data_IF_892994193767
#
_entry.id   IF_892994193767
#
_cell.length_a   1.000
_cell.length_b   1.000
_cell.length_c   1.000
_cell.angle_alpha   90.00
_cell.angle_beta   90.00
_cell.angle_gamma   90.00
#
_symmetry.space_group_name_H-M   'P 1'
#
loop_
_entity.id
_entity.type
_entity.pdbx_description
1 polymer ?
#
# COMPACT_ATOMS: atom_id res chain seq x y z
N UNK A 1 15.56 -16.59 -4.12
CA UNK A 1 14.71 -15.50 -4.23
C UNK A 1 15.29 -14.40 -3.79
N UNK A 2 15.48 -13.37 -4.83
CA UNK A 2 16.49 -11.97 -4.43
C UNK A 2 15.61 -11.61 -3.11
N UNK A 3 16.53 -10.74 -2.39
CA UNK A 3 16.43 -9.71 -1.38
C UNK A 3 15.05 -8.47 -1.73
N UNK A 4 15.05 -8.14 -2.79
CA UNK A 4 13.86 -7.34 -2.75
C UNK A 4 12.31 -8.26 -3.08
N UNK A 5 12.59 -9.17 -3.36
CA UNK A 5 11.35 -10.34 -3.55
C UNK A 5 10.96 -10.43 -2.29
N UNK A 6 12.21 -11.26 -1.55
CA UNK A 6 11.51 -11.59 0.04
C UNK A 6 10.77 -10.37 0.92
N UNK A 7 11.37 -8.77 0.48
CA UNK A 7 10.71 -7.52 1.09
C UNK A 7 9.00 -7.42 0.37
N UNK A 8 9.07 -7.83 -0.83
CA UNK A 8 7.59 -7.50 -1.38
C UNK A 8 6.42 -8.47 -1.13
N UNK A 9 7.19 -9.60 -0.56
CA UNK A 9 6.29 -11.26 -0.29
C UNK A 9 5.88 -10.68 1.22
N UNK A 10 6.88 -9.80 2.17
CA UNK A 10 6.59 -9.84 3.66
C UNK A 10 5.54 -8.26 3.28
N UNK A 11 5.84 -7.47 2.95
CA UNK A 11 4.93 -6.62 2.65
C UNK A 11 3.60 -6.61 2.17
N UNK A 12 3.33 -7.66 1.75
CA UNK A 12 2.12 -8.03 0.92
C UNK A 12 1.46 -8.96 2.41
N UNK A 13 2.22 -10.13 2.94
CA UNK A 13 1.75 -10.53 4.18
C UNK A 13 1.59 -9.58 5.42
N UNK A 14 2.34 -8.71 5.55
CA UNK A 14 1.98 -7.60 6.37
C UNK A 14 0.63 -6.57 6.31
N UNK A 15 0.46 -6.21 4.63
CA UNK A 15 -0.80 -5.93 4.24
C UNK A 15 -2.10 -6.17 4.67
N UNK A 16 -2.16 -8.09 4.15
CA UNK A 16 -3.16 -8.79 4.58
C UNK A 16 -3.42 -9.18 5.95
N UNK A 17 -2.61 -9.30 6.39
CA UNK A 17 -2.69 -9.22 7.76
C UNK A 17 -3.72 -7.82 8.59
N UNK A 18 -2.36 -6.88 8.31
CA UNK A 18 -3.42 -5.20 8.40
C UNK A 18 -5.10 -5.76 8.39
N UNK A 19 -5.27 -5.77 6.88
CA UNK A 19 -6.69 -5.87 6.53
C UNK A 19 -7.53 -6.81 7.41
N UNK A 20 -7.01 -7.81 7.48
CA UNK A 20 -7.62 -8.67 8.12
C UNK A 20 -8.02 -8.31 10.02
N UNK A 21 -6.70 -7.87 10.39
CA UNK A 21 -6.91 -6.99 11.92
C UNK A 21 -8.34 -6.41 11.77
N UNK A 22 -7.93 -4.88 10.59
CA UNK A 22 -8.40 -3.91 10.87
C UNK A 22 -10.17 -4.52 10.61
N UNK A 23 -10.62 -5.52 9.31
CA UNK A 23 -12.05 -6.06 9.76
C UNK A 23 -12.34 -6.76 10.64
N UNK A 24 -11.52 -7.29 11.60
CA UNK A 24 -11.66 -8.01 12.60
C UNK A 24 -12.17 -6.99 14.03
N UNK A 25 -11.62 -6.05 13.55
CA UNK A 25 -11.47 -4.85 15.07
C UNK A 25 -12.69 -4.14 14.31
N UNK A 26 -12.87 -3.39 13.33
CA UNK A 26 -14.19 -3.00 12.80
C UNK A 26 -15.47 -3.62 13.02
N UNK A 27 -15.73 -5.22 12.84
CA UNK A 27 -16.33 -6.30 12.70
C UNK A 27 -17.06 -6.10 14.64
N UNK A 28 -15.94 -6.09 15.42
CA UNK A 28 -16.25 -6.86 16.75
C UNK A 28 -16.15 -5.69 17.85
N UNK A 29 -15.46 -4.59 17.25
CA UNK A 29 -15.33 -3.36 18.08
C UNK A 29 -16.09 -2.07 17.83
N UNK A 30 -16.37 -1.77 16.09
CA UNK A 30 -16.55 -0.58 15.44
C UNK A 30 -15.05 0.45 15.81
N UNK A 31 -15.69 1.54 14.94
CA UNK A 31 -14.91 2.29 15.63
C UNK A 31 -14.72 3.54 16.52
N UNK A 32 -13.16 3.92 17.36
CA UNK A 32 -12.46 3.92 16.38
C UNK A 32 -11.17 2.56 16.66
N UNK A 33 -11.24 1.20 16.70
CA UNK A 33 -10.52 0.48 17.20
C UNK A 33 -9.73 -0.03 15.97
N UNK A 34 -10.33 0.05 15.04
CA UNK A 34 -9.62 -0.16 13.77
C UNK A 34 -8.15 0.62 13.69
N UNK A 35 -7.77 1.38 14.07
CA UNK A 35 -6.99 2.90 14.08
C UNK A 35 -5.69 2.21 14.70
N UNK A 36 -6.09 1.07 15.60
CA UNK A 36 -4.92 0.52 16.18
C UNK A 36 -4.25 -0.32 15.41
N UNK A 37 -5.26 -1.43 14.45
CA UNK A 37 -4.11 -2.20 13.40
C UNK A 37 -2.76 -1.26 12.61
N UNK A 38 -3.70 0.18 12.25
CA UNK A 38 -2.40 0.98 12.12
C UNK A 38 -1.18 1.04 12.64
N UNK A 39 -1.39 1.50 13.84
CA UNK A 39 -0.23 1.49 14.70
C UNK A 39 0.23 0.37 14.81
N UNK A 40 0.03 -1.25 14.74
CA UNK A 40 0.38 -2.35 14.56
C UNK A 40 1.32 -2.43 13.13
N UNK A 41 0.56 -2.04 11.78
CA UNK A 41 1.50 -2.08 10.28
C UNK A 41 2.37 -1.27 10.47
N UNK A 42 2.68 -0.16 10.86
CA UNK A 42 3.85 1.03 11.56
C UNK A 42 5.09 0.35 12.23
N UNK A 43 4.31 -0.62 12.99
CA UNK A 43 5.40 -0.96 14.17
C UNK A 43 6.15 -2.82 13.16
N UNK A 44 5.70 -2.83 11.90
CA UNK A 44 6.19 -3.38 11.45
C UNK A 44 6.90 -3.25 10.35
N UNK A 45 6.47 -2.22 9.67
CA UNK A 45 7.34 -1.25 8.77
C UNK A 45 8.59 -1.05 9.58
N UNK A 46 8.61 -0.06 10.38
CA UNK A 46 10.13 0.14 11.69
C UNK A 46 10.72 -0.36 11.59
N UNK A 47 10.43 -2.11 11.95
CA UNK A 47 10.83 -3.16 12.76
C UNK A 47 12.38 -4.15 11.50
N UNK A 48 10.98 -3.77 10.38
CA UNK A 48 11.93 -4.32 9.19
C UNK A 48 12.96 -3.42 8.39
N UNK A 49 12.73 -1.61 8.57
CA UNK A 49 13.95 -1.52 8.03
C UNK A 49 14.97 -1.07 9.02
N UNK A 50 14.97 -2.10 10.21
CA UNK A 50 16.11 -2.20 10.90
C UNK A 50 16.99 -2.97 10.78
N UNK A 51 16.49 -4.04 9.54
CA UNK A 51 17.58 -5.11 9.56
C UNK A 51 17.96 -4.96 8.04
N UNK A 52 18.25 -3.77 7.50
CA UNK A 52 19.01 -2.90 6.67
C UNK A 52 20.68 -3.88 6.25
N UNK A 53 20.73 -5.25 5.93
CA UNK A 53 21.85 -5.68 5.78
C UNK A 53 22.67 -4.70 4.53
N UNK A 54 23.76 -5.03 3.89
CA UNK A 54 24.85 -4.72 2.45
C UNK A 54 23.79 -5.39 1.54
N UNK A 55 23.21 -4.52 1.05
CA UNK A 55 22.46 -5.42 -0.06
C UNK A 55 22.98 -4.82 -1.44
N UNK A 56 23.47 -5.64 -2.52
CA UNK A 56 24.46 -5.45 -3.80
C UNK A 56 23.41 -4.68 -4.28
N UNK A 57 23.17 -3.32 -4.54
CA UNK A 57 22.27 -3.27 -5.17
C UNK A 57 22.42 -2.81 -6.94
N UNK A 58 22.23 -3.97 -7.49
CA UNK A 58 22.14 -4.18 -9.56
C UNK A 58 21.55 -3.12 -9.96
N UNK A 59 21.69 -2.17 -10.81
CA UNK A 59 21.68 -1.53 -11.81
C UNK A 59 19.92 -1.73 -12.20
N UNK A 60 20.01 -3.05 -12.56
CA UNK A 60 18.39 -4.07 -12.31
C UNK A 60 16.90 -4.00 -11.68
N UNK A 61 17.65 -3.55 -10.45
CA UNK A 61 17.12 -3.55 -9.14
C UNK A 61 16.69 -2.46 -8.81
N UNK A 62 17.51 -1.26 -9.48
CA UNK A 62 17.11 0.43 -9.05
C UNK A 62 15.70 0.41 -10.32
N UNK A 63 15.93 -0.10 -10.99
CA UNK A 63 14.99 0.13 -12.64
C UNK A 63 13.65 -0.38 -12.38
N UNK A 64 13.50 -1.58 -11.71
CA UNK A 64 12.45 -2.55 -10.84
C UNK A 64 12.13 -1.11 -9.86
N UNK A 65 12.49 -0.95 -9.17
CA UNK A 65 11.70 -0.19 -8.03
C UNK A 65 11.31 0.87 -8.95
N UNK A 66 11.84 1.78 -9.35
CA UNK A 66 11.40 3.19 -10.16
C UNK A 66 10.26 2.90 -10.97
N UNK A 67 10.05 1.77 -11.34
CA UNK A 67 8.86 1.15 -12.41
C UNK A 67 7.79 0.85 -11.62
N UNK A 68 8.16 0.35 -10.46
CA UNK A 68 7.02 -0.43 -9.49
C UNK A 68 6.41 0.57 -8.62
N UNK A 69 7.16 1.68 -7.89
CA UNK A 69 6.37 2.96 -7.58
C UNK A 69 5.50 3.92 -8.48
N UNK A 70 6.10 3.91 -9.79
CA UNK A 70 5.45 4.87 -10.70
C UNK A 70 3.70 3.95 -11.11
N UNK A 71 4.24 2.75 -10.68
CA UNK A 71 2.93 1.43 -10.72
C UNK A 71 1.89 2.04 -9.82
N UNK A 72 2.75 2.21 -8.65
CA UNK A 72 2.00 2.36 -7.74
C UNK A 72 1.47 3.61 -7.15
N UNK A 73 1.91 4.21 -7.58
CA UNK A 73 1.42 5.83 -7.43
C UNK A 73 0.39 6.09 -8.44
N UNK A 74 0.66 5.41 -9.87
CA UNK A 74 -0.79 5.33 -10.43
C UNK A 74 -2.05 4.98 -10.39
N UNK A 75 -1.78 3.87 -9.25
CA UNK A 75 -2.86 3.12 -9.12
C UNK A 75 -3.61 3.93 -7.64
N UNK A 76 -2.52 4.07 -6.73
CA UNK A 76 -3.05 5.36 -5.89
C UNK A 76 -3.96 6.57 -6.29
N UNK A 77 -3.36 6.82 -6.93
CA UNK A 77 -4.24 8.47 -7.58
C UNK A 77 -5.44 8.13 -8.38
N UNK A 78 -5.43 6.94 -9.06
CA UNK A 78 -6.74 6.70 -9.50
C UNK A 78 -7.97 5.93 -8.69
N UNK A 79 -7.65 5.42 -7.59
CA UNK A 79 -8.19 5.06 -6.40
C UNK A 79 -8.60 6.47 -5.15
N UNK A 80 -7.89 7.07 -5.52
CA UNK A 80 -7.84 8.39 -4.96
C UNK A 80 -8.91 9.12 -5.48
N UNK A 81 -8.98 9.80 -6.44
CA UNK A 81 -9.81 10.58 -7.32
C UNK A 81 -11.20 9.52 -7.59
N UNK A 82 -11.13 7.97 -7.97
CA UNK A 82 -12.26 7.66 -7.86
C UNK A 82 -13.06 8.00 -6.33
N UNK A 83 -12.29 7.79 -5.09
CA UNK A 83 -13.28 7.44 -4.25
C UNK A 83 -13.53 8.75 -3.62
N UNK A 84 -13.19 10.19 -3.94
CA UNK A 84 -13.35 11.40 -3.71
C UNK A 84 -14.71 11.64 -4.95
N UNK A 85 -14.87 11.00 -5.63
CA UNK A 85 -16.06 11.26 -6.59
C UNK A 85 -17.02 10.94 -6.37
N UNK A 86 -17.04 9.73 -5.89
CA UNK A 86 -18.00 8.52 -5.32
C UNK A 86 -18.16 9.33 -4.01
N UNK A 87 -17.69 9.59 -3.32
CA UNK A 87 -17.80 10.48 -1.94
C UNK A 87 -18.57 11.54 -2.23
N UNK A 88 -17.97 13.18 -3.03
CA UNK A 88 -18.56 13.80 -3.51
C UNK A 88 -20.30 13.64 -4.06
N UNK A 89 -20.59 12.27 -4.92
CA UNK A 89 -22.14 11.87 -5.72
C UNK A 89 -22.57 11.68 -4.42
N UNK A 90 -22.46 11.26 -3.27
CA UNK A 90 -23.42 10.65 -2.25
C UNK A 90 -23.99 11.97 -1.26
N UNK A 91 -22.71 13.68 -1.79
CA UNK A 91 -22.71 14.05 -0.50
C UNK A 91 -23.37 15.71 -1.25
N UNK A 92 -23.38 15.48 -2.30
CA UNK A 92 -23.76 16.70 -3.41
C UNK A 92 -25.48 16.83 -2.76
N UNK A 93 -26.01 16.53 -2.35
CA UNK A 93 -27.59 16.74 -2.68
C UNK A 93 -27.28 16.87 -0.81
N UNK A 94 -26.66 17.41 0.15
CA UNK A 94 -26.32 17.45 1.76
C UNK A 94 -27.13 17.41 2.56
N UNK A 95 -27.48 15.65 2.17
CA UNK A 95 -28.93 14.84 3.22
C UNK A 95 -27.68 13.91 3.93
N UNK A 96 -26.66 14.08 3.56
CA UNK A 96 -25.26 12.20 4.50
C UNK A 96 -24.55 14.07 4.97
N UNK A 97 -24.30 13.35 6.41
CA UNK A 97 -23.11 13.87 6.53
C UNK A 97 -22.08 12.78 6.84
N UNK A 98 -20.82 13.42 6.48
CA UNK A 98 -19.59 12.70 6.75
C UNK A 98 -19.09 12.65 8.03
N UNK A 99 -18.90 11.24 8.75
CA UNK A 99 -17.68 11.46 9.85
C UNK A 99 -16.52 11.82 9.78
N UNK A 100 -15.87 12.54 10.40
CA UNK A 100 -14.43 13.16 10.30
C UNK A 100 -13.31 11.85 10.06
N UNK A 101 -14.03 10.67 10.39
CA UNK A 101 -12.78 10.04 10.19
C UNK A 101 -12.71 9.38 9.64
N UNK A 102 -13.47 9.16 8.10
CA UNK A 102 -13.53 8.72 6.41
C UNK A 102 -12.15 9.57 6.14
N UNK A 103 -12.11 10.71 6.11
CA UNK A 103 -10.24 11.12 5.46
C UNK A 103 -9.43 10.91 6.05
N UNK A 104 -8.66 10.78 7.13
CA UNK A 104 -8.13 9.83 8.11
C UNK A 104 -7.93 8.51 7.55
N UNK A 105 -8.96 7.74 7.18
CA UNK A 105 -9.40 6.54 6.86
C UNK A 105 -8.78 6.48 5.73
N UNK A 106 -9.39 6.65 4.35
CA UNK A 106 -8.70 7.18 3.04
C UNK A 106 -7.87 7.03 2.99
N UNK A 107 -6.79 7.93 3.59
CA UNK A 107 -5.28 8.23 3.34
C UNK A 107 -4.39 7.17 4.19
N UNK A 108 -4.88 6.44 5.41
CA UNK A 108 -4.29 5.22 5.43
C UNK A 108 -4.36 4.06 4.55
N UNK A 109 -5.73 3.70 4.18
CA UNK A 109 -6.01 2.67 3.07
C UNK A 109 -4.83 2.64 1.73
N UNK A 110 -5.10 4.19 1.20
CA UNK A 110 -4.00 4.70 0.30
C UNK A 110 -2.67 4.69 0.61
N UNK A 111 -2.12 4.63 1.49
CA UNK A 111 -1.30 4.01 1.86
C UNK A 111 -0.68 2.60 1.82
N UNK A 112 -2.00 1.50 2.62
CA UNK A 112 -1.20 0.54 2.25
C UNK A 112 -1.53 -0.09 0.23
N UNK A 113 -2.53 0.63 0.00
CA UNK A 113 -2.51 0.32 -1.43
C UNK A 113 -1.53 0.71 -2.38
N UNK A 114 -0.80 1.52 -1.81
CA UNK A 114 1.01 1.73 -2.31
C UNK A 114 1.64 1.06 -2.34
N UNK A 115 1.75 0.30 -0.89
CA UNK A 115 2.98 -1.08 -0.33
C UNK A 115 2.69 -2.31 -0.78
N UNK A 116 0.78 -2.28 -1.24
CA UNK A 116 0.49 -3.55 -1.98
C UNK A 116 1.36 -3.40 -3.29
N UNK A 117 0.59 -2.05 -4.02
CA UNK A 117 0.87 -1.67 -5.62
C UNK A 117 2.49 -2.57 -5.99
N UNK A 118 3.44 -1.59 -5.06
CA UNK A 118 4.49 -1.91 -5.50
C UNK A 118 5.17 -3.05 -5.15
N UNK A 119 4.62 -3.78 -4.03
CA UNK A 119 5.38 -4.99 -3.92
C UNK A 119 5.00 -6.20 -5.24
N UNK A 120 3.37 -5.86 -5.60
CA UNK A 120 3.33 -7.11 -6.41
C UNK A 120 3.82 -6.30 -7.82
N UNK A 121 3.46 -5.29 -8.13
CA UNK A 121 4.56 -4.67 -9.41
C UNK A 121 5.69 -4.91 -9.29
N UNK A 122 6.80 -5.23 -7.95
CA UNK A 122 8.08 -5.50 -7.63
C UNK A 122 7.85 -6.77 -8.03
N UNK A 123 7.44 -7.99 -7.97
CA UNK A 123 7.01 -9.27 -8.14
C UNK A 123 7.02 -9.75 -9.59
N UNK A 124 5.79 -9.10 -10.13
CA UNK A 124 5.86 -9.26 -11.54
C UNK A 124 7.07 -8.46 -12.63
N UNK A 125 7.84 -7.31 -12.19
CA UNK A 125 8.45 -6.88 -13.07
C UNK A 125 9.67 -7.87 -12.63
N UNK A 126 10.08 -8.52 -11.23
CA UNK A 126 10.96 -9.54 -11.49
C UNK A 126 10.87 -10.78 -12.54
N UNK A 127 9.64 -11.00 -12.52
CA UNK A 127 9.06 -12.18 -13.27
C UNK A 127 9.55 -12.29 -14.96
N UNK A 128 9.28 -10.72 -15.44
CA UNK A 128 9.13 -10.10 -17.23
C UNK A 128 10.73 -10.06 -17.47
N UNK A 129 11.02 -10.15 -18.54
CA UNK A 129 12.90 -9.77 -19.06
C UNK A 129 12.34 -8.52 -19.51
N UNK A 130 13.26 -7.56 -18.68
CA UNK A 130 13.37 -6.05 -18.88
C UNK A 130 13.82 -6.03 -19.83
N UNK A 131 13.29 -5.34 -21.34
CA UNK A 131 14.32 -5.04 -22.72
C UNK A 131 15.27 -3.51 -22.01
N UNK A 132 16.05 -3.76 -21.69
CA UNK A 132 17.24 -2.54 -21.43
C UNK A 132 16.82 -1.77 -23.06
N UNK A 133 16.46 -0.04 -22.69
CA UNK A 133 15.80 0.38 -23.48
C UNK A 133 17.36 1.33 -23.87
N UNK A 134 17.88 0.67 -24.79
CA UNK A 134 19.25 1.11 -25.58
C UNK A 134 18.76 0.59 -27.08
N UNK A 135 17.65 2.17 -27.66
CA UNK A 135 17.44 2.52 -28.68
C UNK A 135 18.45 3.80 -28.73
#
# INVERSE_FOLDING_TARGET
MNANQKRAWFNLGVSLLFLITFFALLFLKGFPWPYAAFLWALLFVVHFFAFRGPNTYDERDALIIRKSKRIAFGVFWVLLVGSSMVFWTFHRNGTITVQADIVPSMISFGTIVIVCAESVATLLLYQIPLKSGRE
#
